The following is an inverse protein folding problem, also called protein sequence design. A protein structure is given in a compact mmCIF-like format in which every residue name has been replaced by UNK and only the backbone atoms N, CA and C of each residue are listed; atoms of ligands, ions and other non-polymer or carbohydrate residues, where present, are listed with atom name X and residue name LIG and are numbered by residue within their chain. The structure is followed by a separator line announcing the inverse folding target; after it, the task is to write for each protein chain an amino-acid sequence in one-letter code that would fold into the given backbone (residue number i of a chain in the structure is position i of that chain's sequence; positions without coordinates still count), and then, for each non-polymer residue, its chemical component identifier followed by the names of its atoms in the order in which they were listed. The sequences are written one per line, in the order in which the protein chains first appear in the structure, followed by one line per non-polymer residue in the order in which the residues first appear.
data_IF_383958977930
#
_entry.id   IF_383958977930
#
_cell.length_a   1.000
_cell.length_b   1.000
_cell.length_c   1.000
_cell.angle_alpha   90.00
_cell.angle_beta   90.00
_cell.angle_gamma   90.00
#
_symmetry.space_group_name_H-M   'P 1'
#
loop_
_entity.id
_entity.type
_entity.pdbx_description
1 polymer ?
#
# COMPACT_ATOMS: atom_id res chain seq x y z
N UNK A 1 4.26 -10.42 20.74
CA UNK A 1 3.22 -10.25 19.95
C UNK A 1 2.92 -10.67 19.02
N UNK A 2 1.66 -11.71 18.93
CA UNK A 2 1.03 -11.80 17.57
C UNK A 2 0.49 -10.65 16.83
N UNK A 3 1.31 -10.26 15.74
CA UNK A 3 0.49 -9.12 14.39
C UNK A 3 -0.40 -9.77 14.27
N UNK A 4 -1.35 -8.87 14.73
CA UNK A 4 -2.69 -9.20 13.90
C UNK A 4 -2.98 -9.41 12.62
N UNK A 5 -4.28 -10.01 12.21
CA UNK A 5 -3.66 -9.97 10.84
C UNK A 5 -4.48 -9.19 10.28
N UNK A 6 -3.85 -8.23 9.44
CA UNK A 6 -4.51 -6.98 8.42
C UNK A 6 -6.00 -7.13 7.56
N UNK A 7 -5.73 -8.46 7.62
CA UNK A 7 -7.04 -8.51 6.62
C UNK A 7 -8.39 -9.47 7.51
N UNK A 8 -8.17 -9.34 8.48
CA UNK A 8 -8.95 -10.29 9.34
C UNK A 8 -10.68 -9.37 9.71
N UNK A 9 -11.34 -10.13 9.60
CA UNK A 9 -12.81 -9.96 9.35
C UNK A 9 -13.27 -8.26 10.22
N UNK A 10 -12.75 -8.44 11.39
CA UNK A 10 -12.72 -7.52 12.66
C UNK A 10 -12.60 -6.08 11.50
N UNK A 11 -10.68 -6.08 11.17
CA UNK A 11 -10.49 -4.73 10.84
C UNK A 11 -11.25 -4.27 9.15
N UNK A 12 -11.39 -5.42 8.45
CA UNK A 12 -11.94 -5.09 7.72
C UNK A 12 -13.39 -4.68 7.46
N UNK A 13 -14.29 -4.86 8.48
CA UNK A 13 -15.46 -4.45 9.03
C UNK A 13 -15.27 -3.25 9.52
N UNK A 14 -14.64 -2.57 10.04
CA UNK A 14 -13.90 -1.56 10.39
C UNK A 14 -13.74 -0.27 9.19
N UNK A 15 -13.23 -1.16 8.28
CA UNK A 15 -13.21 0.02 7.38
C UNK A 15 -14.21 0.19 6.92
N UNK A 16 -15.47 -0.55 6.67
CA UNK A 16 -16.35 -0.68 5.63
C UNK A 16 -17.74 0.49 6.77
N UNK A 17 -17.27 0.91 7.68
CA UNK A 17 -18.08 1.76 8.19
C UNK A 17 -18.84 2.54 7.71
N UNK A 18 -20.61 2.30 7.32
CA UNK A 18 -21.21 3.56 6.84
C UNK A 18 -21.78 4.37 7.94
N UNK A 19 -22.89 5.16 6.88
CA UNK A 19 -23.05 6.31 7.78
C UNK A 19 -24.65 5.78 8.05
N UNK A 20 -24.86 6.67 9.14
CA UNK A 20 -26.69 6.21 9.67
C UNK A 20 -27.57 6.73 8.64
N UNK A 21 -27.30 8.22 7.94
CA UNK A 21 -28.08 8.87 7.34
C UNK A 21 -28.79 8.09 5.49
N UNK A 22 -26.91 7.36 5.26
CA UNK A 22 -26.97 6.56 3.88
C UNK A 22 -26.17 5.00 4.41
N UNK A 23 -26.84 4.39 4.53
CA UNK A 23 -26.29 2.94 4.55
C UNK A 23 -25.56 2.26 3.39
N UNK A 24 -25.34 2.96 2.16
CA UNK A 24 -24.64 2.52 0.96
C UNK A 24 -23.47 3.48 0.89
N UNK A 25 -22.94 4.26 1.95
CA UNK A 25 -21.95 5.17 1.61
C UNK A 25 -21.03 5.05 2.90
N UNK A 26 -19.97 4.71 2.53
CA UNK A 26 -18.77 5.07 3.77
C UNK A 26 -18.56 6.18 4.64
N UNK A 27 -18.36 6.03 5.69
CA UNK A 27 -17.91 6.90 6.61
C UNK A 27 -16.45 7.51 6.41
N UNK A 28 -15.72 6.52 6.06
CA UNK A 28 -14.05 6.61 6.39
C UNK A 28 -14.04 7.22 5.10
N UNK A 29 -12.56 7.97 5.54
CA UNK A 29 -11.90 8.67 4.12
C UNK A 29 -10.58 8.27 4.00
N UNK A 30 -10.30 8.51 2.60
CA UNK A 30 -8.82 8.46 2.03
C UNK A 30 -7.86 8.99 3.08
N UNK A 31 -6.59 8.71 3.08
CA UNK A 31 -5.91 9.23 4.06
C UNK A 31 -4.38 8.67 4.12
N UNK A 32 -3.54 9.20 4.86
CA UNK A 32 -2.61 8.29 4.84
C UNK A 32 -2.42 6.73 4.93
N UNK A 33 -3.78 6.26 5.44
CA UNK A 33 -3.53 4.69 5.31
C UNK A 33 -4.60 4.01 4.43
N UNK A 34 -5.52 4.42 3.97
CA UNK A 34 -6.62 3.91 3.10
C UNK A 34 -6.89 4.81 1.51
N UNK A 35 -6.82 4.21 1.12
CA UNK A 35 -7.34 4.78 -0.61
C UNK A 35 -8.82 3.89 -1.31
N UNK A 36 -9.50 4.92 -1.68
CA UNK A 36 -10.64 4.01 -2.53
C UNK A 36 -10.44 3.92 -4.26
N UNK A 37 -10.97 2.95 -4.74
CA UNK A 37 -10.81 2.65 -6.14
C UNK A 37 -12.67 2.09 -6.35
N UNK A 38 -13.01 2.77 -7.40
CA UNK A 38 -13.79 2.42 -8.35
C UNK A 38 -13.90 0.73 -8.84
N UNK A 39 -12.74 0.92 -9.28
CA UNK A 39 -12.71 -0.47 -10.61
C UNK A 39 -11.30 -1.13 -10.07
N UNK A 40 -11.01 -2.26 -10.24
CA UNK A 40 -9.97 -2.78 -10.88
C UNK A 40 -9.70 -3.23 -11.87
N UNK A 41 -8.38 -2.72 -12.81
CA UNK A 41 -8.17 -2.75 -14.17
C UNK A 41 -6.68 -3.44 -14.04
N UNK A 42 -6.14 -4.52 -14.64
CA UNK A 42 -4.74 -4.30 -15.13
C UNK A 42 -3.96 -3.32 -16.04
N UNK A 43 -4.64 -2.61 -16.39
CA UNK A 43 -4.19 -1.37 -17.33
C UNK A 43 -3.70 -0.05 -16.35
N UNK A 44 -4.24 -0.01 -14.63
CA UNK A 44 -3.75 0.99 -14.15
C UNK A 44 -2.31 0.64 -13.38
N UNK A 45 -2.04 -0.24 -13.75
CA UNK A 45 -1.03 -1.19 -12.70
C UNK A 45 0.03 0.16 -11.96
N UNK A 46 0.97 1.22 -13.14
CA UNK A 46 1.00 2.12 -12.71
C UNK A 46 0.80 2.88 -11.66
N UNK A 47 -0.42 3.15 -12.00
CA UNK A 47 -1.08 4.10 -10.52
C UNK A 47 -1.18 3.04 -9.50
N UNK A 48 -1.52 1.83 -9.19
CA UNK A 48 -1.37 1.15 -8.31
C UNK A 48 0.06 1.04 -7.65
N UNK A 49 1.38 0.69 -8.38
CA UNK A 49 2.36 1.18 -8.09
C UNK A 49 2.84 1.97 -7.32
N UNK A 50 2.73 3.24 -7.71
CA UNK A 50 2.78 4.05 -7.03
C UNK A 50 2.20 4.90 -5.85
N UNK A 51 1.14 4.22 -5.71
CA UNK A 51 -0.02 4.29 -4.35
C UNK A 51 0.61 2.95 -3.73
N UNK A 52 1.29 2.15 -3.85
CA UNK A 52 1.68 0.97 -3.31
C UNK A 52 2.64 1.23 -1.96
N UNK A 53 3.98 1.90 -3.61
CA UNK A 53 5.13 2.55 -2.72
C UNK A 53 5.19 3.19 -1.53
N UNK A 54 4.11 4.39 -2.52
CA UNK A 54 4.00 5.39 -1.41
C UNK A 54 3.13 5.16 0.37
N UNK A 55 2.44 4.25 0.22
CA UNK A 55 1.76 3.55 1.70
C UNK A 55 2.78 2.52 2.28
N UNK A 56 4.17 1.67 1.20
CA UNK A 56 5.00 1.43 1.97
C UNK A 56 6.55 2.26 3.09
N UNK A 57 6.19 3.20 2.14
CA UNK A 57 7.10 4.55 2.37
C UNK A 57 6.65 5.06 3.67
N UNK A 58 5.78 5.11 3.87
CA UNK A 58 4.96 5.86 5.02
C UNK A 58 4.41 4.71 6.10
N UNK A 59 3.37 4.36 6.74
CA UNK A 59 3.26 3.52 7.69
C UNK A 59 2.33 2.28 6.97
N UNK A 60 2.31 2.15 6.21
CA UNK A 60 1.38 0.80 5.41
C UNK A 60 -0.31 1.27 4.99
N UNK A 61 -0.76 0.56 4.71
CA UNK A 61 -2.47 1.27 4.07
C UNK A 61 -2.95 -0.12 3.51
N UNK A 62 -4.24 0.23 3.17
CA UNK A 62 -5.45 -0.48 2.10
C UNK A 62 -5.72 0.33 0.84
N UNK A 63 -5.38 -0.93 -0.03
CA UNK A 63 -6.53 0.06 -1.32
C UNK A 63 -7.23 -0.85 -1.31
N UNK A 64 -9.01 -0.17 -1.21
CA UNK A 64 -9.99 -0.88 -1.86
C UNK A 64 -10.42 -0.45 -2.81
N UNK A 65 -11.06 -1.54 -3.31
CA UNK A 65 -11.51 -1.54 -5.38
C UNK A 65 -13.35 -1.55 -4.81
N UNK A 66 -14.05 -0.93 -5.68
CA UNK A 66 -15.62 -1.00 -5.86
C UNK A 66 -15.95 -0.19 -4.74
N UNK A 67 -15.41 0.57 -4.43
CA UNK A 67 -16.15 2.03 -3.75
C UNK A 67 -15.97 3.06 -4.51
N UNK A 68 -17.41 3.64 -5.10
CA UNK A 68 -17.17 4.91 -5.82
C UNK A 68 -16.80 5.82 -5.43
N UNK A 69 -16.56 6.96 -6.58
CA UNK A 69 -15.48 8.30 -5.82
C UNK A 69 -17.11 9.32 -5.22
N UNK A 70 -16.96 10.07 -4.99
CA UNK A 70 -17.52 11.55 -4.34
C UNK A 70 -19.09 11.18 -5.13
N UNK A 71 -19.92 10.89 -4.22
CA UNK A 71 -20.10 10.12 -2.82
C UNK A 71 -19.54 9.04 -2.73
N UNK A 72 -18.67 8.58 -1.84
CA UNK A 72 -18.24 7.26 -1.27
C UNK A 72 -19.11 6.06 -1.17
N UNK A 73 -20.01 5.57 -2.54
CA UNK A 73 -20.60 4.40 -2.27
C UNK A 73 -20.25 3.03 -2.58
N UNK A 74 -21.16 2.48 -1.96
CA UNK A 74 -21.01 0.96 -1.94
C UNK A 74 -21.16 0.42 -3.14
N UNK A 75 -20.60 0.18 -4.40
CA UNK A 75 -20.40 -0.44 -5.28
C UNK A 75 -20.51 -1.62 -5.48
N UNK A 76 -19.32 -2.00 -5.11
CA UNK A 76 -18.68 -3.48 -5.11
C UNK A 76 -17.76 -4.02 -6.34
N UNK A 77 -17.45 -4.50 -6.37
CA UNK A 77 -16.81 -5.03 -7.87
C UNK A 77 -18.10 -5.79 -8.81
N UNK A 78 -17.65 -5.70 -10.32
CA UNK A 78 -19.17 -6.32 -10.96
C UNK A 78 -18.06 -6.68 -12.10
N UNK A 79 -18.72 -7.89 -12.79
CA UNK A 79 -17.95 -7.89 -14.24
C UNK A 79 -16.38 -8.51 -14.17
N UNK A 80 -15.86 -7.77 -15.45
CA UNK A 80 -14.38 -7.68 -15.70
C UNK A 80 -13.69 -7.23 -14.54
N UNK A 81 -14.13 -6.06 -13.57
CA UNK A 81 -13.27 -6.15 -12.94
C UNK A 81 -12.94 -6.78 -11.36
N UNK A 82 -13.98 -7.43 -11.15
CA UNK A 82 -14.29 -8.31 -10.00
C UNK A 82 -13.38 -9.82 -10.65
N UNK A 83 -13.43 -10.31 -11.92
CA UNK A 83 -12.72 -11.17 -12.56
C UNK A 83 -11.68 -11.09 -12.28
N UNK A 84 -11.25 -9.74 -12.74
CA UNK A 84 -9.29 -9.33 -12.93
C UNK A 84 -8.47 -9.27 -11.31
N UNK A 85 -9.61 -8.97 -10.31
CA UNK A 85 -9.15 -8.77 -9.18
C UNK A 85 -9.07 -10.18 -8.36
N UNK A 86 -10.13 -11.24 -8.87
CA UNK A 86 -10.11 -12.48 -8.39
C UNK A 86 -9.33 -13.11 -8.78
N UNK A 87 -8.55 -13.58 -10.47
CA UNK A 87 -7.66 -13.71 -11.18
C UNK A 87 -6.17 -13.09 -11.06
N UNK A 88 -5.93 -12.36 -9.62
CA UNK A 88 -4.69 -11.61 -9.39
C UNK A 88 -4.08 -12.26 -8.59
N UNK A 89 -2.77 -13.13 -9.90
CA UNK A 89 -1.57 -13.88 -8.93
C UNK A 89 -0.56 -13.29 -8.69
N UNK A 90 -0.32 -13.83 -7.06
CA UNK A 90 0.63 -12.99 -6.40
C UNK A 90 1.93 -13.40 -6.85
N UNK A 91 2.45 -14.63 -7.08
CA UNK A 91 4.24 -14.22 -7.97
C UNK A 91 3.94 -13.46 -8.99
N UNK A 92 2.80 -13.54 -9.80
CA UNK A 92 3.30 -12.32 -11.08
C UNK A 92 2.99 -10.95 -10.29
N UNK A 93 1.99 -10.70 -9.35
CA UNK A 93 1.94 -9.01 -8.93
C UNK A 93 3.03 -8.96 -7.92
N UNK A 94 3.83 -9.65 -7.77
CA UNK A 94 5.13 -9.70 -6.62
C UNK A 94 6.24 -9.41 -7.38
N UNK A 95 6.26 -10.53 -8.39
CA UNK A 95 7.47 -9.92 -9.58
C UNK A 95 7.55 -9.01 -9.97
N UNK A 96 6.29 -8.36 -10.77
CA UNK A 96 6.51 -6.56 -10.77
C UNK A 96 6.58 -5.72 -10.27
N UNK A 97 6.27 -6.15 -8.84
CA UNK A 97 6.74 -4.81 -7.40
C UNK A 97 8.05 -5.24 -7.28
N UNK A 98 8.79 -6.18 -7.51
CA UNK A 98 10.30 -6.31 -7.50
C UNK A 98 11.09 -6.06 -8.51
N UNK A 99 10.75 -6.11 -9.73
CA UNK A 99 10.82 -5.43 -11.58
C UNK A 99 11.25 -3.68 -10.99
N UNK A 100 10.14 -3.38 -9.94
CA UNK A 100 10.13 -2.03 -10.46
C UNK A 100 10.56 -1.04 -8.93
N UNK A 101 10.21 -1.66 -8.05
CA UNK A 101 11.23 -1.48 -6.28
C UNK A 101 12.02 -2.10 -5.76
N UNK A 102 12.87 -1.15 -5.19
CA UNK A 102 13.82 -1.76 -4.16
C UNK A 102 13.56 -0.92 -3.08
N UNK A 103 13.89 -1.42 -1.55
CA UNK A 103 13.29 -3.13 -1.37
C UNK A 103 12.40 -3.46 -1.51
N UNK A 104 12.13 -4.67 -1.42
CA UNK A 104 10.42 -5.85 -1.65
C UNK A 104 9.98 -4.88 -0.99
N UNK A 105 8.61 -4.51 -1.95
CA UNK A 105 7.34 -4.08 -0.64
C UNK A 105 6.41 -5.33 -0.47
N UNK A 106 6.37 -5.59 0.94
CA UNK A 106 5.64 -6.66 1.33
C UNK A 106 3.55 -6.54 1.07
N UNK A 107 3.16 -6.90 0.90
CA UNK A 107 1.58 -7.05 0.52
C UNK A 107 0.71 -8.20 0.85
N UNK A 108 -0.69 -7.94 1.01
CA UNK A 108 -1.46 -9.18 0.54
C UNK A 108 -2.51 -9.00 0.16
N UNK A 109 -3.58 -9.33 0.37
CA UNK A 109 -4.97 -9.22 -0.87
C UNK A 109 -6.20 -10.47 -0.76
N UNK A 110 -7.07 -9.61 -0.60
CA UNK A 110 -8.36 -10.63 -0.59
C UNK A 110 -9.53 -9.71 -0.67
N UNK A 111 -10.50 -11.01 -1.73
CA UNK A 111 -11.69 -10.18 -1.59
C UNK A 111 -12.79 -10.13 -0.69
N UNK A 112 -13.55 -8.97 -0.25
CA UNK A 112 -14.08 -9.50 0.81
C UNK A 112 -15.68 -9.10 0.68
N UNK A 113 -16.64 -9.76 1.29
CA UNK A 113 -18.00 -9.59 1.11
C UNK A 113 -18.77 -8.32 1.75
N UNK A 114 -19.50 -7.92 1.15
CA UNK A 114 -20.26 -6.68 2.35
C UNK A 114 -21.40 -6.16 1.77
N UNK A 115 -22.79 -6.13 1.73
CA UNK A 115 -23.56 -6.17 2.34
C UNK A 115 -23.86 -6.69 0.39
N UNK A 116 -23.67 -8.16 0.63
CA UNK A 116 -24.08 -8.93 -0.71
C UNK A 116 -22.91 -8.34 -2.24
N UNK A 117 -21.90 -7.70 -1.79
CA UNK A 117 -21.05 -6.77 -2.77
C UNK A 117 -19.85 -7.52 -2.56
N UNK A 118 -19.24 -7.81 -3.56
CA UNK A 118 -17.60 -8.20 -3.65
C UNK A 118 -16.72 -6.75 -3.46
N UNK A 119 -15.93 -6.83 -2.94
CA UNK A 119 -14.65 -5.86 -2.99
C UNK A 119 -13.53 -6.58 -3.01
N UNK A 120 -12.57 -5.27 -3.87
CA UNK A 120 -11.15 -6.30 -3.54
C UNK A 120 -10.14 -5.22 -2.56
N UNK A 121 -9.59 -5.56 -1.96
CA UNK A 121 -8.55 -5.51 -0.48
C UNK A 121 -7.35 -5.68 -0.76
N UNK A 122 -6.20 -4.80 -1.23
CA UNK A 122 -4.68 -4.49 -1.14
C UNK A 122 -4.63 -4.37 -0.02
N UNK A 123 -3.50 -4.96 0.94
CA UNK A 123 -2.77 -4.34 2.04
C UNK A 123 -1.46 -4.41 2.15
N UNK A 124 -0.85 -3.19 2.00
CA UNK A 124 0.78 -3.08 2.20
C UNK A 124 1.21 -2.50 3.60
N UNK A 125 2.02 -3.40 3.56
CA UNK A 125 2.91 -2.69 4.80
C UNK A 125 3.98 -1.74 4.95
N UNK A 126 4.49 -1.47 5.83
CA UNK A 126 5.39 -0.59 6.43
C UNK A 126 6.49 -1.21 6.08
N UNK A 127 7.84 -0.41 4.66
CA UNK A 127 8.83 -1.22 4.85
C UNK A 127 9.50 -0.86 6.01
N UNK A 128 10.13 -2.33 6.45
CA UNK A 128 11.06 -1.36 7.62
C UNK A 128 12.42 -1.00 6.92
N UNK A 129 12.83 -1.08 5.44
CA UNK A 129 13.84 -0.95 4.78
C UNK A 129 13.59 0.15 3.86
N UNK A 130 12.79 1.26 4.28
CA UNK A 130 12.91 2.28 3.50
C UNK A 130 14.18 3.18 3.41
N UNK A 131 14.28 3.82 2.34
CA UNK A 131 12.92 4.40 0.85
C UNK A 131 12.85 3.13 -0.05
N UNK A 132 11.51 2.61 -0.34
CA UNK A 132 11.03 2.03 -1.54
C UNK A 132 11.40 3.00 -2.57
N UNK A 133 12.53 2.51 -3.64
CA UNK A 133 13.08 3.74 -4.67
C UNK A 133 12.22 3.08 -5.46
N UNK A 134 12.05 3.76 -6.87
CA UNK A 134 11.52 2.94 -8.12
C UNK A 134 12.64 2.72 -9.04
N UNK A 135 13.04 1.41 -9.39
CA UNK A 135 14.24 1.09 -10.05
C UNK A 135 14.25 1.75 -11.65
N UNK A 136 13.07 1.59 -12.24
CA UNK A 136 13.47 1.37 -13.74
C UNK A 136 11.57 2.12 -13.79
N UNK A 137 12.27 3.49 -15.19
CA UNK A 137 10.53 3.95 -16.20
C UNK A 137 9.70 2.79 -16.60
N UNK A 138 8.75 2.83 -15.90
CA UNK A 138 7.11 2.69 -16.74
C UNK A 138 6.59 3.63 -17.00
N UNK A 139 5.75 3.72 -18.54
CA UNK A 139 5.37 4.29 -19.13
C UNK A 139 3.93 3.32 -19.85
N UNK A 140 3.05 4.12 -18.92
CA UNK A 140 1.34 3.71 -19.24
C UNK A 140 1.42 3.91 -20.45
N UNK A 141 0.19 3.26 -21.51
CA UNK A 141 -0.01 3.49 -22.93
C UNK A 141 -0.43 4.87 -23.22
N UNK A 142 -1.74 5.53 -21.76
CA UNK A 142 -2.29 6.65 -21.69
C UNK A 142 -1.33 7.81 -21.29
N UNK A 143 -0.19 7.68 -20.99
CA UNK A 143 1.30 8.47 -20.49
C UNK A 143 0.53 9.29 -19.01
N UNK A 144 -0.70 8.90 -18.44
CA UNK A 144 -1.26 9.98 -17.45
C UNK A 144 -0.44 9.22 -15.86
N UNK A 145 0.20 8.17 -16.05
CA UNK A 145 0.74 7.57 -14.58
C UNK A 145 2.23 6.84 -15.61
N UNK A 146 2.83 7.62 -15.15
CA UNK A 146 4.43 6.80 -15.15
C UNK A 146 5.38 6.89 -14.04
N UNK A 147 5.97 5.90 -13.80
CA UNK A 147 7.21 5.61 -12.81
C UNK A 147 8.62 6.10 -13.26
N UNK A 148 9.44 7.13 -12.76
CA UNK A 148 10.36 7.40 -13.02
C UNK A 148 11.60 6.13 -12.57
N UNK A 149 12.50 6.12 -13.11
CA UNK A 149 14.07 5.43 -12.17
C UNK A 149 14.38 6.56 -10.78
N UNK A 150 14.55 6.23 -10.00
CA UNK A 150 14.61 7.29 -8.94
C UNK A 150 13.92 7.82 -8.23
N UNK A 151 12.51 7.71 -8.57
CA UNK A 151 11.60 8.11 -7.82
C UNK A 151 10.75 7.33 -5.83
N UNK A 152 11.45 8.23 -5.40
CA UNK A 152 10.20 7.90 -4.32
C UNK A 152 9.46 8.78 -3.80
N UNK A 153 8.24 7.54 -4.05
CA UNK A 153 6.57 7.99 -3.64
C UNK A 153 6.08 7.93 -1.86
N UNK A 154 5.79 9.18 -1.66
CA UNK A 154 5.54 8.96 -0.05
C UNK A 154 3.82 9.76 -0.29
N UNK A 155 2.98 9.18 0.92
CA UNK A 155 1.77 9.27 0.96
C UNK A 155 1.31 10.60 2.30
N UNK A 156 0.31 11.73 1.09
CA UNK A 156 0.28 13.37 1.52
C UNK A 156 -1.43 13.26 1.87
N UNK A 157 -1.21 12.70 2.94
CA UNK A 157 -3.13 12.32 3.45
C UNK A 157 -3.91 11.64 2.05
N UNK A 158 -4.55 12.04 1.23
CA UNK A 158 -5.53 11.13 0.55
C UNK A 158 -4.66 11.31 -0.89
N UNK A 159 -3.41 11.72 -1.57
CA UNK A 159 -2.16 11.57 -2.18
C UNK A 159 -1.31 11.31 -2.20
N UNK A 160 -0.61 10.38 -3.11
CA UNK A 160 0.84 9.60 -3.42
C UNK A 160 1.54 10.27 -4.45
N UNK A 161 2.46 11.44 -4.00
CA UNK A 161 3.30 12.21 -4.71
C UNK A 161 4.76 11.76 -3.99
N UNK A 162 5.82 11.94 -5.44
CA UNK A 162 7.28 12.40 -5.46
C UNK A 162 7.47 12.77 -3.68
N UNK A 163 8.26 11.77 -2.73
CA UNK A 163 8.71 12.20 -1.38
C UNK A 163 9.49 13.69 -1.85
N UNK A 164 9.36 14.59 -0.19
CA UNK A 164 9.88 15.85 -0.29
C UNK A 164 11.11 15.81 0.76
N UNK A 165 11.68 16.65 1.03
CA UNK A 165 12.65 16.87 1.82
C UNK A 165 12.53 16.47 3.07
N UNK A 166 11.79 17.13 3.28
CA UNK A 166 11.38 17.00 5.03
C UNK A 166 11.22 15.18 5.58
N UNK A 167 10.54 14.65 4.16
CA UNK A 167 10.16 13.24 4.97
C UNK A 167 10.93 12.25 4.36
N UNK A 168 11.51 12.47 3.49
CA UNK A 168 12.91 11.87 3.11
C UNK A 168 14.75 12.29 4.12
N UNK A 169 14.33 13.27 4.50
CA UNK A 169 15.12 13.56 5.58
C UNK A 169 15.22 12.58 6.38
N UNK A 170 13.91 12.62 7.23
CA UNK A 170 13.62 12.29 8.39
C UNK A 170 13.60 10.27 8.02
N UNK A 171 13.15 9.80 7.15
CA UNK A 171 13.64 8.42 6.74
C UNK A 171 15.29 8.05 6.58
N UNK A 172 15.70 8.85 6.22
CA UNK A 172 17.37 8.57 6.00
C UNK A 172 17.76 8.63 7.54
N UNK A 173 17.80 9.53 8.45
CA UNK A 173 17.67 9.41 9.73
C UNK A 173 16.93 8.23 10.85
N UNK A 174 16.05 8.03 10.38
CA UNK A 174 15.25 6.72 11.29
C UNK A 174 15.81 5.56 10.53
N UNK A 175 16.61 5.35 9.51
CA UNK A 175 17.47 4.45 9.02
C UNK A 175 19.04 4.25 9.98
N UNK A 176 19.83 5.23 9.59
CA UNK A 176 20.81 5.85 10.48
C UNK A 176 20.77 4.93 11.77
N UNK A 177 19.88 5.51 12.25
CA UNK A 177 19.55 5.27 13.77
C UNK A 177 19.15 3.96 14.32
N UNK A 178 18.09 2.88 13.44
CA UNK A 178 18.54 1.92 13.34
C UNK A 178 19.98 0.57 12.95
N UNK A 179 20.73 1.43 11.99
CA UNK A 179 21.82 0.89 12.04
C UNK A 179 23.34 1.19 12.79
N UNK A 180 22.98 2.46 14.01
CA UNK A 180 23.58 2.43 14.93
C UNK A 180 23.23 2.00 15.80
N UNK A 181 22.19 1.17 16.23
CA UNK A 181 21.80 0.44 17.16
C UNK A 181 22.18 -0.41 17.41
N UNK A 182 21.70 -1.81 15.84
CA UNK A 182 22.52 -2.62 15.50
C UNK A 182 23.75 -2.95 15.40
N UNK A 183 24.65 -1.69 14.93
CA UNK A 183 25.81 -2.15 15.78
C UNK A 183 26.39 -2.01 16.62
N UNK A 184 25.68 -1.39 17.72
CA UNK A 184 26.13 -0.98 19.56
C UNK A 184 25.28 -2.31 19.65
N UNK A 185 24.81 -2.96 19.72
CA UNK A 185 24.23 -4.45 20.20
C UNK A 185 25.06 -5.72 19.67
N UNK A 186 25.43 -5.33 18.48
CA UNK A 186 26.80 -6.66 17.78
C UNK A 186 28.08 -6.24 18.74
N UNK A 187 28.37 -4.87 18.69
CA UNK A 187 29.85 -4.57 19.65
C UNK A 187 29.75 -5.15 20.84
N UNK A 188 28.09 -4.99 21.83
CA UNK A 188 27.98 -5.78 22.93
C UNK A 188 28.05 -6.91 22.77
N UNK A 189 27.19 -7.74 22.18
CA UNK A 189 27.55 -9.23 22.19
C UNK A 189 28.79 -9.75 22.13
N UNK A 190 29.73 -8.99 21.12
CA UNK A 190 31.57 -9.09 21.03
C UNK A 190 31.61 -9.03 22.21
N UNK A 191 31.83 -8.31 23.07
CA UNK A 191 32.40 -7.72 24.21
C UNK A 191 32.12 -9.22 25.15
N UNK A 192 31.27 -9.74 24.99
CA UNK A 192 30.71 -10.87 26.61
C UNK A 192 31.02 -12.07 25.97
N UNK A 193 31.77 -12.35 24.87
CA UNK A 193 32.66 -13.37 24.04
C UNK A 193 34.02 -13.26 24.18
N UNK A 194 34.65 -12.00 24.35
CA UNK A 194 35.65 -11.91 24.94
C UNK A 194 36.54 -11.82 23.83
N UNK A 195 35.88 -11.44 22.34
CA UNK A 195 36.87 -10.97 21.11
C UNK A 195 36.94 -9.32 20.87
#
# INVERSE_FOLDING_TARGET
MKKSNPLSLEYLTGLFRTSTKNPNRIVNREGTTLEFKETYNHANMAQYFKTIASFANNTGGYIIFGIGDKPRELKGLQGKSLQQFESLKVEEFTKNLLDYFSPEIKWDHCTFEFKEKSYGVIYIYQSENKPCICKKHYNSQNQKYSLIEGDIFYRYGGRSEKIRYAELTAIIDERRKKEEAQWLDFAHRAAQIGV
#
